data_IF_049431220816
#
_entry.id   IF_049431220816
#
_cell.length_a   1.000
_cell.length_b   1.000
_cell.length_c   1.000
_cell.angle_alpha   90.00
_cell.angle_beta   90.00
_cell.angle_gamma   90.00
#
_symmetry.space_group_name_H-M   'P 1'
#
loop_
_entity.id
_entity.type
_entity.pdbx_description
1 polymer ?
#
# COMPACT_ATOMS: atom_id res chain seq x y z
N UNK A 1 -4.42 30.01 -27.94
CA UNK A 1 -4.42 30.53 -26.71
C UNK A 1 -3.86 30.18 -25.68
N UNK A 2 -2.64 29.80 -25.30
CA UNK A 2 -2.93 28.78 -24.10
C UNK A 2 -2.94 30.51 -22.91
N UNK A 3 -4.32 30.26 -22.40
CA UNK A 3 -4.46 31.13 -21.03
C UNK A 3 -3.73 31.03 -19.83
N UNK A 4 -2.21 31.62 -19.57
CA UNK A 4 -1.46 31.06 -18.36
C UNK A 4 -2.27 31.61 -16.97
N UNK A 5 -2.62 30.53 -16.61
CA UNK A 5 -3.52 30.31 -15.41
C UNK A 5 -2.63 30.96 -14.65
N UNK A 6 -3.42 31.79 -13.69
CA UNK A 6 -2.85 32.60 -12.49
C UNK A 6 -3.48 32.13 -11.45
N UNK A 7 -3.29 31.85 -10.32
CA UNK A 7 -3.42 31.29 -9.29
C UNK A 7 -3.03 32.63 -8.03
N UNK A 8 -3.47 32.94 -7.08
CA UNK A 8 -3.42 33.54 -6.05
C UNK A 8 -2.63 32.70 -4.90
N UNK A 9 -3.20 31.67 -4.78
CA UNK A 9 -2.68 30.77 -3.67
C UNK A 9 -2.64 29.47 -3.55
N UNK A 10 -2.37 28.91 -2.94
CA UNK A 10 -2.54 27.29 -2.69
C UNK A 10 -3.95 26.69 -2.64
N UNK A 11 -4.64 27.34 -2.31
CA UNK A 11 -6.48 26.92 -1.99
C UNK A 11 -7.06 26.96 -3.61
N UNK A 12 -6.73 28.29 -4.03
CA UNK A 12 -7.29 28.36 -5.44
C UNK A 12 -7.02 26.84 -6.68
N UNK A 13 -4.91 26.66 -6.32
CA UNK A 13 -4.44 25.34 -7.24
C UNK A 13 -5.16 24.23 -6.77
N UNK A 14 -5.26 23.94 -5.37
CA UNK A 14 -5.86 22.56 -4.96
C UNK A 14 -7.70 22.56 -5.78
N UNK A 15 -8.65 24.24 -5.49
CA UNK A 15 -9.64 24.11 -6.20
C UNK A 15 -9.68 23.62 -7.48
N UNK A 16 -8.92 24.19 -8.06
CA UNK A 16 -8.63 23.98 -9.64
C UNK A 16 -8.48 22.67 -10.26
N UNK A 17 -7.54 21.75 -9.34
CA UNK A 17 -6.98 20.10 -9.25
C UNK A 17 -8.37 19.82 -9.65
N UNK A 18 -9.37 19.87 -7.95
CA UNK A 18 -10.37 18.99 -7.58
C UNK A 18 -11.60 19.30 -9.00
N UNK A 19 -11.79 20.61 -9.22
CA UNK A 19 -12.72 21.04 -10.19
C UNK A 19 -12.10 20.02 -11.69
N UNK A 20 -10.89 19.70 -11.94
CA UNK A 20 -10.85 19.66 -13.34
C UNK A 20 -10.94 17.50 -12.78
N UNK A 21 -10.43 17.61 -11.76
CA UNK A 21 -10.29 15.60 -11.88
C UNK A 21 -11.90 15.45 -11.53
N UNK A 22 -12.30 16.15 -10.96
CA UNK A 22 -14.05 15.86 -10.88
C UNK A 22 -14.86 15.72 -12.02
N UNK A 23 -14.56 16.87 -13.13
CA UNK A 23 -15.47 17.02 -14.28
C UNK A 23 -14.85 15.53 -15.40
N UNK A 24 -13.67 15.59 -15.22
CA UNK A 24 -12.91 14.13 -15.62
C UNK A 24 -13.70 12.89 -15.32
N UNK A 25 -14.50 12.64 -14.08
CA UNK A 25 -14.70 11.68 -13.72
C UNK A 25 -16.06 11.53 -14.38
N UNK A 26 -16.74 12.72 -14.07
CA UNK A 26 -17.98 13.24 -14.05
C UNK A 26 -18.24 13.04 -15.83
N UNK A 27 -17.54 13.52 -16.84
CA UNK A 27 -17.68 13.15 -17.82
C UNK A 27 -17.73 11.53 -18.36
N UNK A 28 -17.10 11.09 -17.78
CA UNK A 28 -16.64 9.44 -17.58
C UNK A 28 -17.69 8.90 -17.44
N UNK A 29 -18.13 8.96 -16.32
CA UNK A 29 -19.53 8.06 -15.95
C UNK A 29 -20.51 8.71 -17.11
N UNK A 30 -20.76 10.10 -16.80
CA UNK A 30 -21.96 10.61 -18.23
C UNK A 30 -21.53 9.12 -19.14
N UNK A 31 -20.29 9.51 -19.80
CA UNK A 31 -19.99 8.41 -21.14
C UNK A 31 -20.48 6.61 -20.91
N UNK A 32 -20.14 6.61 -19.54
CA UNK A 32 -19.83 5.13 -19.34
C UNK A 32 -20.82 4.59 -18.27
N UNK A 33 -22.38 4.84 -18.23
CA UNK A 33 -23.09 4.46 -16.89
C UNK A 33 -23.03 3.05 -16.05
N UNK A 34 -22.63 2.73 -16.35
CA UNK A 34 -21.78 1.15 -15.77
C UNK A 34 -21.37 1.79 -14.65
N UNK A 35 -20.24 2.43 -14.54
CA UNK A 35 -19.57 2.93 -13.24
C UNK A 35 -20.21 3.73 -12.08
N UNK A 36 -21.28 4.45 -12.71
CA UNK A 36 -22.08 4.22 -11.35
C UNK A 36 -22.79 3.44 -10.87
N UNK A 37 -22.68 2.17 -11.38
CA UNK A 37 -22.97 0.73 -10.65
C UNK A 37 -21.28 0.16 -9.46
N UNK A 38 -20.76 1.08 -9.10
CA UNK A 38 -19.61 0.93 -7.99
C UNK A 38 -19.45 -0.37 -7.21
N UNK A 39 -20.81 -0.57 -6.37
CA UNK A 39 -20.91 -1.74 -5.84
C UNK A 39 -20.80 -2.95 -6.70
N UNK A 40 -21.26 -3.07 -8.15
CA UNK A 40 -21.44 -4.20 -8.33
C UNK A 40 -19.93 -4.57 -9.31
N UNK A 41 -19.36 -3.42 -9.40
CA UNK A 41 -17.79 -3.21 -9.94
C UNK A 41 -16.75 -3.74 -9.20
N UNK A 42 -16.91 -3.69 -7.94
CA UNK A 42 -16.09 -3.17 -6.76
C UNK A 42 -15.75 -4.56 -6.40
N UNK A 43 -17.27 -5.59 -6.43
CA UNK A 43 -18.04 -7.19 -6.33
C UNK A 43 -17.07 -8.15 -7.31
N UNK A 44 -17.19 -7.46 -8.54
CA UNK A 44 -16.98 -8.34 -9.94
C UNK A 44 -15.61 -8.47 -9.62
N UNK A 45 -14.74 -7.23 -9.36
CA UNK A 45 -13.42 -7.08 -9.57
C UNK A 45 -12.66 -8.49 -8.41
N UNK A 46 -13.15 -7.85 -7.08
CA UNK A 46 -12.98 -8.92 -5.93
C UNK A 46 -12.90 -10.32 -6.14
N UNK A 47 -14.57 -10.58 -6.43
CA UNK A 47 -14.65 -12.54 -6.84
C UNK A 47 -13.42 -12.79 -8.05
N UNK A 48 -13.37 -11.98 -8.86
CA UNK A 48 -12.05 -12.13 -10.05
C UNK A 48 -11.38 -12.51 -9.24
N UNK A 49 -10.71 -11.53 -8.64
CA UNK A 49 -9.09 -12.02 -7.80
C UNK A 49 -9.17 -12.98 -7.07
N UNK A 50 -10.00 -12.94 -6.28
CA UNK A 50 -10.33 -14.14 -5.19
C UNK A 50 -10.04 -15.49 -6.41
N UNK A 51 -11.30 -15.78 -7.45
CA UNK A 51 -11.03 -16.46 -7.85
C UNK A 51 -9.63 -17.28 -8.79
N UNK A 52 -9.02 -16.15 -9.57
CA UNK A 52 -8.07 -15.73 -9.73
C UNK A 52 -6.79 -16.38 -8.55
N UNK A 53 -6.67 -16.28 -7.20
CA UNK A 53 -5.84 -16.64 -6.05
C UNK A 53 -6.11 -18.11 -5.93
N UNK A 54 -7.43 -18.61 -6.06
CA UNK A 54 -7.81 -19.81 -5.65
C UNK A 54 -7.47 -20.71 -7.02
N UNK A 55 -8.09 -20.32 -8.24
CA UNK A 55 -7.90 -21.06 -9.48
C UNK A 55 -6.12 -21.00 -9.50
N UNK A 56 -5.73 -20.36 -9.36
CA UNK A 56 -4.40 -20.63 -9.99
C UNK A 56 -3.39 -21.35 -8.60
N UNK A 57 -3.79 -21.28 -7.31
CA UNK A 57 -3.17 -22.04 -6.33
C UNK A 57 -3.70 -23.63 -6.86
N UNK A 58 -4.39 -24.38 -7.28
CA UNK A 58 -5.08 -25.20 -7.76
C UNK A 58 -4.52 -25.84 -8.73
N UNK A 59 -4.36 -24.43 -9.75
CA UNK A 59 -3.56 -25.46 -10.95
C UNK A 59 -1.96 -25.40 -11.15
N UNK A 60 -1.47 -24.52 -10.07
CA UNK A 60 0.01 -25.13 -9.40
C UNK A 60 0.08 -26.30 -8.33
N UNK A 61 -0.94 -26.89 -7.63
CA UNK A 61 -0.83 -27.59 -7.23
C UNK A 61 -1.23 -29.03 -7.61
N UNK A 62 -1.75 -28.94 -8.95
CA UNK A 62 -2.02 -30.02 -10.13
C UNK A 62 -0.46 -29.88 -11.08
N UNK A 63 0.35 -29.09 -11.00
CA UNK A 63 1.36 -29.06 -11.66
C UNK A 63 0.93 -28.51 -13.35
N UNK A 64 -0.04 -28.02 -13.80
CA UNK A 64 -0.57 -27.13 -14.67
C UNK A 64 0.14 -26.27 -15.04
N UNK A 65 0.52 -25.73 -14.19
CA UNK A 65 1.19 -24.00 -13.75
C UNK A 65 2.22 -23.96 -13.45
N UNK A 66 3.59 -23.84 -13.69
CA UNK A 66 5.03 -23.66 -12.72
C UNK A 66 5.02 -22.33 -11.42
N UNK A 67 5.63 -22.25 -10.82
CA UNK A 67 5.81 -21.62 -9.81
C UNK A 67 5.67 -20.19 -10.10
N UNK A 68 6.81 -19.80 -11.22
CA UNK A 68 6.88 -18.66 -11.96
C UNK A 68 5.92 -17.98 -12.64
N UNK A 69 4.55 -18.76 -13.06
CA UNK A 69 3.12 -18.47 -13.41
C UNK A 69 2.40 -18.17 -12.42
N UNK A 70 2.28 -18.96 -11.36
CA UNK A 70 1.27 -18.83 -10.56
C UNK A 70 1.49 -17.57 -9.12
N UNK A 71 2.78 -17.16 -9.02
CA UNK A 71 3.32 -16.35 -8.06
C UNK A 71 2.99 -14.58 -9.04
N UNK A 72 3.38 -14.89 -10.18
CA UNK A 72 3.27 -13.11 -10.49
C UNK A 72 1.86 -12.91 -11.03
N UNK A 73 0.97 -14.06 -10.94
CA UNK A 73 -0.70 -13.94 -11.24
C UNK A 73 -1.03 -13.46 -10.28
N UNK A 74 -0.62 -14.24 -8.88
CA UNK A 74 -1.27 -13.98 -7.90
C UNK A 74 -0.84 -12.53 -6.93
N UNK A 75 0.35 -12.38 -7.43
CA UNK A 75 0.66 -10.73 -7.21
C UNK A 75 -0.18 -9.84 -7.75
N UNK A 76 -0.43 -9.75 -9.14
CA UNK A 76 -1.27 -9.03 -9.98
C UNK A 76 -2.47 -8.94 -8.96
N UNK A 77 -3.35 -10.16 -9.00
CA UNK A 77 -4.73 -10.29 -8.08
C UNK A 77 -4.45 -10.27 -6.64
N UNK A 78 -3.34 -9.53 -5.96
CA UNK A 78 -3.37 -9.40 -4.68
C UNK A 78 -3.05 -7.65 -5.24
N UNK A 79 -2.02 -7.22 -5.90
CA UNK A 79 -2.25 -5.76 -6.36
C UNK A 79 -3.46 -5.16 -6.70
N UNK A 80 -4.40 -5.57 -7.06
CA UNK A 80 -5.92 -5.23 -7.15
C UNK A 80 -6.64 -5.27 -6.22
N UNK A 81 -6.71 -6.24 -5.41
CA UNK A 81 -7.32 -6.42 -4.04
C UNK A 81 -6.60 -5.23 -2.98
N UNK A 82 -5.66 -4.52 -3.10
CA UNK A 82 -5.02 -3.35 -2.51
C UNK A 82 -5.80 -2.24 -3.00
N UNK A 83 -5.80 -2.02 -4.44
CA UNK A 83 -6.69 -0.83 -4.43
C UNK A 83 -8.12 -1.24 -4.35
N UNK A 84 -8.63 -1.78 -3.74
CA UNK A 84 -10.10 -2.25 -3.59
C UNK A 84 -9.95 -1.79 -1.89
N UNK A 85 -9.30 -2.54 -1.05
CA UNK A 85 -9.12 -2.33 0.15
C UNK A 85 -9.03 -0.43 0.26
N UNK A 86 -7.93 0.16 -0.60
CA UNK A 86 -7.60 1.43 -0.18
C UNK A 86 -9.03 1.78 -0.64
N UNK A 87 -9.65 1.96 -1.45
CA UNK A 87 -10.98 2.87 -1.76
C UNK A 87 -12.41 2.34 -1.24
N UNK A 88 -12.63 1.07 -0.56
CA UNK A 88 -13.08 0.92 0.69
C UNK A 88 -13.19 1.06 1.82
N UNK A 89 -11.92 1.20 2.22
CA UNK A 89 -11.72 2.39 4.05
C UNK A 89 -12.21 3.77 3.91
N UNK A 90 -12.49 3.99 2.54
CA UNK A 90 -13.05 5.51 2.16
C UNK A 90 -14.60 5.17 2.08
N UNK A 91 -15.16 4.04 2.34
CA UNK A 91 -15.96 3.68 2.23
C UNK A 91 -16.93 3.54 0.84
N UNK A 92 -15.92 4.21 -0.16
CA UNK A 92 -16.74 3.62 -1.63
C UNK A 92 -17.60 2.48 -2.13
N UNK A 93 -17.34 1.40 -1.80
CA UNK A 93 -18.15 0.52 -1.89
C UNK A 93 -18.97 0.50 -0.44
N UNK A 94 -20.27 -0.11 -0.81
CA UNK A 94 -21.06 -1.08 0.00
C UNK A 94 -21.61 -0.15 1.22
N UNK A 95 -21.59 1.14 1.23
CA UNK A 95 -21.47 1.94 2.63
C UNK A 95 -23.21 2.56 3.04
N UNK A 96 -24.21 1.21 2.45
CA UNK A 96 -25.51 1.54 2.76
C UNK A 96 -25.57 -0.18 3.33
N UNK A 97 -24.88 -1.18 2.88
CA UNK A 97 -24.76 -2.49 3.04
C UNK A 97 -23.46 -3.00 3.97
N UNK A 98 -23.89 -2.74 5.04
CA UNK A 98 -22.75 -3.06 6.38
C UNK A 98 -22.23 -4.38 6.05
N UNK A 99 -23.22 -5.44 5.88
CA UNK A 99 -22.34 -6.99 6.24
C UNK A 99 -21.48 -7.08 4.48
N UNK A 100 -22.21 -6.88 3.70
CA UNK A 100 -21.16 -7.03 2.16
C UNK A 100 -19.46 -5.95 2.42
N UNK A 101 -19.66 -4.76 3.18
CA UNK A 101 -18.66 -4.05 2.83
C UNK A 101 -17.50 -4.92 3.69
N UNK A 102 -17.89 -5.39 5.26
CA UNK A 102 -17.58 -6.32 6.14
C UNK A 102 -16.89 -7.43 5.52
N UNK A 103 -17.48 -7.89 5.03
CA UNK A 103 -17.34 -9.30 4.21
C UNK A 103 -15.75 -8.47 3.00
N UNK A 104 -16.30 -7.95 2.08
CA UNK A 104 -14.97 -7.25 1.65
C UNK A 104 -13.81 -7.04 2.36
N UNK A 105 -13.63 -6.21 3.24
CA UNK A 105 -12.86 -6.07 4.36
C UNK A 105 -12.25 -7.29 4.43
N UNK A 106 -12.67 -8.37 5.32
CA UNK A 106 -12.44 -10.25 5.47
C UNK A 106 -11.83 -10.21 4.11
N UNK A 107 -12.25 -9.94 2.97
CA UNK A 107 -11.46 -10.89 1.62
C UNK A 107 -10.37 -10.05 2.01
N UNK A 108 -10.32 -8.70 1.51
CA UNK A 108 -8.54 -8.13 1.65
C UNK A 108 -8.02 -8.73 2.70
N UNK A 109 -8.09 -8.86 4.23
CA UNK A 109 -7.68 -9.28 4.85
C UNK A 109 -6.79 -11.01 4.60
N UNK A 110 -7.62 -11.66 4.46
CA UNK A 110 -7.35 -12.68 4.11
C UNK A 110 -6.09 -13.15 3.17
N UNK A 111 -7.03 -12.78 1.58
CA UNK A 111 -5.55 -12.48 0.62
C UNK A 111 -4.23 -11.86 0.74
N UNK A 112 -4.84 -10.68 1.80
CA UNK A 112 -3.17 -10.11 1.76
C UNK A 112 -2.86 -10.00 3.54
N UNK A 113 -2.40 -11.23 3.80
CA UNK A 113 -1.93 -11.42 5.33
C UNK A 113 -1.23 -10.83 5.68
N UNK A 114 0.06 -10.37 5.03
CA UNK A 114 0.79 -9.24 5.11
C UNK A 114 0.70 -7.83 5.28
N UNK A 115 -0.53 -7.60 5.49
CA UNK A 115 -0.83 -6.48 5.75
C UNK A 115 -1.35 -6.16 7.51
N UNK A 116 -1.25 -4.70 8.11
CA UNK A 116 -2.15 -5.12 9.12
C UNK A 116 -3.35 -4.71 8.66
N UNK A 117 -4.31 -5.03 9.57
CA UNK A 117 -5.85 -5.37 9.48
C UNK A 117 -6.62 -4.20 9.08
N UNK A 118 -6.85 -4.47 8.61
CA UNK A 118 -8.08 -3.43 7.25
C UNK A 118 -8.87 -2.61 8.63
N UNK A 119 -9.44 -2.84 9.60
CA UNK A 119 -10.01 -1.36 9.84
C UNK A 119 -9.12 -0.80 10.44
N UNK A 120 -8.38 -1.28 11.25
CA UNK A 120 -7.03 -0.59 12.03
C UNK A 120 -6.46 0.64 11.24
N UNK A 121 -6.14 -0.37 9.65
CA UNK A 121 -5.51 0.67 8.80
C UNK A 121 -6.56 1.88 8.40
N UNK A 122 -7.76 1.11 8.21
CA UNK A 122 -8.90 2.14 8.16
C UNK A 122 -8.64 3.94 8.63
N UNK A 123 -8.59 3.36 9.92
CA UNK A 123 -8.45 4.87 11.12
C UNK A 123 -7.39 5.52 10.79
N UNK A 124 -6.16 4.59 10.77
CA UNK A 124 -4.74 5.34 9.89
C UNK A 124 -4.65 6.45 8.23
N UNK A 125 -5.21 5.37 7.63
CA UNK A 125 -5.55 6.25 6.39
C UNK A 125 -6.24 7.64 6.14
N UNK A 126 -7.71 7.45 6.92
CA UNK A 126 -7.87 8.56 6.98
C UNK A 126 -7.36 9.90 7.74
N UNK A 127 -6.19 9.16 8.69
CA UNK A 127 -5.38 10.76 9.90
C UNK A 127 -4.22 11.09 8.38
N UNK A 128 -3.63 9.70 7.82
CA UNK A 128 -2.58 10.33 6.60
C UNK A 128 -3.16 11.57 6.06
N UNK A 129 -4.17 11.04 5.12
CA UNK A 129 -4.93 12.00 4.68
C UNK A 129 -4.88 13.44 4.56
N UNK A 130 -4.98 13.11 6.28
CA UNK A 130 -5.46 15.46 6.91
C UNK A 130 -3.80 15.38 7.31
N UNK A 131 -2.89 14.62 7.81
CA UNK A 131 -1.22 15.08 7.83
C UNK A 131 -0.13 14.28 7.27
N UNK A 132 -0.90 13.70 5.87
CA UNK A 132 0.54 13.00 5.43
C UNK A 132 2.01 13.60 5.37
N UNK A 133 3.07 13.08 5.64
CA UNK A 133 4.40 13.14 5.86
C UNK A 133 4.55 13.90 7.27
N UNK A 134 3.40 14.20 7.98
CA UNK A 134 3.53 14.88 8.88
C UNK A 134 4.01 14.36 10.18
N UNK A 135 4.05 14.49 11.33
CA UNK A 135 4.63 14.14 12.30
C UNK A 135 3.74 13.16 13.07
N UNK A 136 2.70 13.32 13.16
CA UNK A 136 1.67 12.17 13.59
C UNK A 136 0.68 10.97 12.39
N UNK A 137 1.71 11.27 11.39
CA UNK A 137 1.53 10.37 10.18
C UNK A 137 1.79 8.75 10.55
N UNK A 138 1.47 7.79 10.79
CA UNK A 138 2.09 6.49 11.29
C UNK A 138 1.84 5.41 10.00
N UNK A 139 1.23 5.54 8.71
CA UNK A 139 0.64 4.67 7.82
C UNK A 139 2.28 4.84 6.85
N UNK A 140 2.58 6.07 6.48
CA UNK A 140 3.85 6.15 5.74
C UNK A 140 5.13 5.98 6.49
N UNK A 141 5.09 6.55 7.65
CA UNK A 141 6.58 6.00 8.83
C UNK A 141 6.56 4.93 8.80
N UNK A 142 5.29 3.63 8.77
CA UNK A 142 5.44 2.44 8.89
C UNK A 142 5.93 1.72 8.05
N UNK A 143 5.73 2.24 6.71
CA UNK A 143 6.58 1.82 4.87
C UNK A 143 7.31 2.60 4.73
N UNK A 144 8.17 3.17 5.93
CA UNK A 144 9.78 3.62 5.89
C UNK A 144 9.73 5.09 5.02
N UNK A 145 8.88 5.87 4.76
CA UNK A 145 8.62 7.28 4.21
C UNK A 145 9.21 7.73 5.17
N UNK A 146 10.61 8.81 4.90
CA UNK A 146 11.37 9.83 6.02
C UNK A 146 12.71 9.54 6.18
N UNK A 147 13.11 7.52 5.97
CA UNK A 147 13.83 6.87 6.29
C UNK A 147 14.92 7.13 5.14
N UNK A 148 16.53 7.34 5.55
CA UNK A 148 17.19 7.55 4.77
C UNK A 148 17.91 6.21 3.98
N UNK A 149 18.01 6.18 2.67
CA UNK A 149 18.24 4.90 1.85
C UNK A 149 19.48 3.92 2.23
N UNK A 150 19.30 3.16 2.40
CA UNK A 150 20.48 1.75 2.68
C UNK A 150 20.23 0.29 3.03
N UNK A 151 21.09 -0.50 3.07
CA UNK A 151 20.74 -1.73 3.75
C UNK A 151 19.40 -2.34 4.51
N UNK A 152 19.40 -1.12 5.51
CA UNK A 152 18.34 -1.09 6.64
C UNK A 152 17.35 -0.86 6.20
N UNK A 153 16.86 0.63 5.30
CA UNK A 153 15.88 1.03 4.48
C UNK A 153 15.27 -0.43 3.57
N UNK A 154 16.26 -0.99 3.18
CA UNK A 154 15.61 -2.10 1.93
C UNK A 154 14.74 -2.93 2.80
N UNK A 155 15.79 -3.60 3.77
CA UNK A 155 15.23 -4.81 4.76
C UNK A 155 13.38 -4.14 4.95
N UNK A 156 13.40 -3.17 5.78
CA UNK A 156 12.38 -2.77 6.27
C UNK A 156 11.03 -2.35 5.38
N UNK A 157 11.85 -2.27 3.94
CA UNK A 157 10.34 -2.07 3.01
C UNK A 157 10.27 -3.29 2.50
N UNK A 158 10.97 -4.82 2.11
CA UNK A 158 10.72 -5.96 2.29
C UNK A 158 9.66 -6.76 2.98
N UNK A 159 9.74 -6.19 4.55
CA UNK A 159 9.21 -6.92 5.47
C UNK A 159 9.05 -5.59 6.60
N UNK A 160 7.32 -6.05 6.69
CA UNK A 160 7.11 -4.93 7.74
C UNK A 160 7.14 -5.33 9.25
N UNK A 161 7.35 -6.89 9.42
CA UNK A 161 8.20 -6.47 10.55
C UNK A 161 9.55 -6.02 10.95
N UNK A 162 10.20 -6.37 10.41
CA UNK A 162 11.36 -5.61 10.01
C UNK A 162 11.49 -4.07 9.92
N UNK A 163 10.59 -3.74 9.59
CA UNK A 163 10.18 -1.82 9.97
C UNK A 163 9.88 -2.12 11.51
N UNK A 164 9.41 -2.35 11.96
CA UNK A 164 9.36 -2.45 13.36
C UNK A 164 10.50 -2.73 14.15
N UNK A 165 11.09 -3.74 14.03
CA UNK A 165 12.22 -4.64 14.92
C UNK A 165 13.17 -3.52 14.67
N UNK A 166 13.63 -3.45 13.67
CA UNK A 166 14.94 -2.25 13.37
C UNK A 166 14.35 -0.81 13.74
N UNK A 167 13.33 -0.32 13.91
CA UNK A 167 12.81 0.58 14.79
C UNK A 167 12.01 0.95 15.99
N UNK A 168 12.34 0.18 17.00
CA UNK A 168 11.70 -0.36 18.33
C UNK A 168 11.23 1.37 18.87
N UNK A 169 11.81 2.03 19.16
CA UNK A 169 11.53 3.36 19.43
C UNK A 169 11.11 4.48 18.69
N UNK A 170 11.28 4.04 17.39
CA UNK A 170 10.55 4.98 16.42
C UNK A 170 9.42 5.01 15.97
N UNK A 171 8.86 3.41 16.16
CA UNK A 171 8.04 3.32 15.84
C UNK A 171 6.94 3.06 17.33
N UNK A 172 7.94 2.99 18.53
CA UNK A 172 6.85 3.11 19.75
C UNK A 172 6.14 5.02 19.94
N UNK A 173 7.60 5.81 19.31
CA UNK A 173 7.46 7.60 19.01
C UNK A 173 6.22 7.76 18.48
N UNK A 174 6.30 6.75 17.41
CA UNK A 174 4.92 7.72 16.52
C UNK A 174 3.95 7.12 16.53
N UNK A 175 3.70 6.26 17.34
CA UNK A 175 2.74 5.52 17.88
C UNK A 175 1.92 6.25 18.82
N UNK A 176 2.57 6.52 19.90
CA UNK A 176 2.40 7.63 20.65
C UNK A 176 2.00 9.41 20.60
N UNK A 177 2.45 9.47 18.88
CA UNK A 177 2.46 10.83 18.55
C UNK A 177 0.88 10.65 17.79
N UNK A 178 0.72 9.47 17.24
CA UNK A 178 -0.39 8.88 16.17
C UNK A 178 -1.87 9.45 17.46
N UNK A 179 -2.00 8.61 18.47
CA UNK A 179 -2.48 8.69 19.20
C UNK A 179 -2.86 9.75 19.78
N UNK A 180 -1.79 10.87 20.34
CA UNK A 180 -2.04 12.38 20.85
C UNK A 180 -2.31 12.85 19.62
N UNK A 181 -2.28 12.47 18.43
CA UNK A 181 -3.16 13.52 17.45
C UNK A 181 -4.71 13.09 17.38
N UNK A 182 -5.26 12.18 18.08
CA UNK A 182 -6.53 11.56 17.86
C UNK A 182 -7.57 12.18 18.70
N UNK A 183 -8.66 12.95 18.12
CA UNK A 183 -9.57 13.78 18.57
C UNK A 183 -10.00 13.36 19.80
N UNK A 184 -10.09 14.29 21.21
CA UNK A 184 -10.76 14.14 22.52
C UNK A 184 -10.64 12.61 23.10
N UNK A 185 -9.99 12.04 23.41
CA UNK A 185 -9.91 11.16 23.78
C UNK A 185 -9.78 11.26 25.45
N UNK A 186 -10.59 9.65 26.17
CA UNK A 186 -10.64 9.64 27.49
C UNK A 186 -9.00 9.03 27.75
N UNK A 187 -8.55 8.39 28.63
CA UNK A 187 -7.31 7.43 28.92
C UNK A 187 -7.80 6.16 28.46
N UNK A 188 -8.86 5.56 28.55
CA UNK A 188 -9.39 4.20 28.11
C UNK A 188 -9.17 3.91 26.95
N UNK A 189 -9.60 5.17 26.12
CA UNK A 189 -9.73 4.78 24.64
C UNK A 189 -8.25 5.01 24.14
N UNK A 190 -7.26 6.20 24.86
CA UNK A 190 -5.84 6.33 24.48
C UNK A 190 -4.87 4.71 24.53
N UNK A 191 -5.54 4.06 25.63
CA UNK A 191 -4.93 2.54 25.94
C UNK A 191 -5.00 1.56 24.84
N UNK A 192 -6.48 1.64 24.42
CA UNK A 192 -7.42 1.08 23.16
C UNK A 192 -7.06 1.23 21.82
N UNK A 193 -6.64 2.33 21.59
CA UNK A 193 -5.91 2.76 20.63
C UNK A 193 -4.66 2.17 20.24
N UNK A 194 -3.76 2.08 21.61
CA UNK A 194 -1.97 1.33 21.37
C UNK A 194 -2.02 0.08 20.99
N UNK A 195 -3.38 -0.70 22.22
CA UNK A 195 -3.31 -2.23 21.71
C UNK A 195 -3.73 -1.90 20.80
N UNK A 196 -4.83 -1.67 19.77
CA UNK A 196 -4.86 -1.60 18.65
C UNK A 196 -3.95 -1.47 17.60
N UNK A 197 -2.58 -0.30 17.73
CA UNK A 197 -1.79 -0.60 16.81
C UNK A 197 -0.48 -1.44 17.13
N UNK A 198 -0.30 -1.93 18.26
CA UNK A 198 0.36 -3.52 18.64
C UNK A 198 -0.33 -4.42 17.97
N UNK A 199 -1.74 -4.59 18.15
CA UNK A 199 -1.93 -5.79 18.24
C UNK A 199 -2.40 -6.00 15.84
N UNK A 200 -1.97 -4.99 15.01
CA UNK A 200 -2.62 -4.29 14.14
C UNK A 200 -2.64 -5.72 12.98
N UNK A 201 -1.07 -6.32 13.36
CA UNK A 201 -1.42 -7.44 12.20
C UNK A 201 -1.95 -9.14 12.73
N UNK A 202 -2.50 -9.38 14.28
CA UNK A 202 -3.07 -10.14 14.44
C UNK A 202 -4.82 -9.99 13.85
N UNK A 203 -4.70 -11.89 13.63
CA UNK A 203 -4.34 -12.83 13.75
C UNK A 203 -3.44 -13.48 12.80
N UNK A 204 -4.11 -12.73 11.48
CA UNK A 204 -3.73 -13.48 10.25
C UNK A 204 -1.95 -12.96 9.35
N UNK A 205 -1.45 -11.69 10.26
CA UNK A 205 -0.52 -10.89 9.84
C UNK A 205 0.64 -12.24 10.25
N UNK A 206 0.19 -12.41 11.70
CA UNK A 206 1.04 -12.96 12.64
C UNK A 206 1.72 -14.62 12.23
N UNK A 207 0.09 -14.82 11.30
CA UNK A 207 0.08 -16.59 10.89
C UNK A 207 1.09 -16.27 9.55
N UNK A 208 1.15 -15.19 8.90
CA UNK A 208 2.02 -15.18 7.80
C UNK A 208 3.29 -14.76 7.81
N UNK A 209 3.99 -14.01 9.11
CA UNK A 209 4.82 -13.77 9.25
C UNK A 209 5.61 -14.71 10.06
N UNK A 210 5.30 -15.86 10.52
CA UNK A 210 5.63 -16.60 11.33
C UNK A 210 5.73 -18.03 10.02
N UNK A 211 4.86 -18.23 9.08
CA UNK A 211 4.82 -18.95 7.81
C UNK A 211 6.22 -18.91 7.21
N UNK A 212 6.25 -16.97 6.84
CA UNK A 212 7.16 -16.41 5.73
C UNK A 212 8.58 -16.75 6.27
N UNK A 213 8.62 -16.10 7.07
CA UNK A 213 10.42 -16.28 8.35
C UNK A 213 10.83 -17.76 8.50
N UNK A 214 10.06 -18.98 8.73
CA UNK A 214 9.82 -20.38 9.02
C UNK A 214 10.13 -20.92 7.41
N UNK A 215 9.81 -20.44 6.50
CA UNK A 215 10.07 -20.80 5.12
C UNK A 215 11.72 -20.54 4.95
N UNK A 216 11.79 -18.90 4.99
CA UNK A 216 13.54 -17.93 4.52
C UNK A 216 14.02 -18.97 5.68
N UNK A 217 14.27 -19.28 6.82
CA UNK A 217 14.89 -19.70 7.80
C UNK A 217 15.41 -21.12 7.54
N UNK A 218 13.94 -21.87 6.94
CA UNK A 218 14.56 -23.11 5.99
C UNK A 218 15.48 -23.44 5.64
N UNK A 219 15.38 -23.07 4.10
CA UNK A 219 15.41 -22.93 3.03
C UNK A 219 16.75 -21.99 3.00
N UNK A 220 17.26 -21.03 3.90
CA UNK A 220 18.60 -20.41 3.64
C UNK A 220 19.78 -20.97 4.45
N UNK A 221 19.09 -21.38 5.74
CA UNK A 221 19.33 -22.29 6.43
C UNK A 221 20.22 -24.06 6.33
N UNK A 222 19.68 -24.53 5.53
CA UNK A 222 19.76 -25.75 5.03
C UNK A 222 20.37 -25.79 3.64
N UNK A 223 20.34 -24.49 2.68
CA UNK A 223 21.47 -23.92 1.51
C UNK A 223 23.10 -23.44 2.39
N UNK A 224 23.08 -23.25 3.31
CA UNK A 224 24.12 -22.20 3.57
C UNK A 224 24.54 -23.57 4.23
N UNK A 225 24.27 -24.48 5.57
CA UNK A 225 24.61 -25.73 5.77
C UNK A 225 24.95 -26.52 4.49
N UNK A 226 24.36 -27.07 3.31
CA UNK A 226 24.89 -27.86 2.03
C UNK A 226 26.15 -27.02 1.90
N UNK A 227 26.37 -25.74 1.66
CA UNK A 227 27.21 -24.86 1.01
C UNK A 227 28.36 -25.35 1.71
N UNK A 228 28.67 -25.02 3.49
CA UNK A 228 29.23 -25.77 4.68
C UNK A 228 30.22 -27.10 3.85
N UNK A 229 29.31 -27.98 3.55
CA UNK A 229 29.48 -29.79 3.50
C UNK A 229 28.75 -30.34 4.27
N UNK A 230 27.81 -29.51 5.22
CA UNK A 230 27.00 -30.50 6.39
C UNK A 230 25.88 -30.81 5.96
N UNK A 231 25.51 -32.05 6.05
CA UNK A 231 23.97 -32.63 5.50
C UNK A 231 23.23 -32.61 6.65
N UNK A 232 22.55 -31.97 7.22
CA UNK A 232 21.72 -32.26 8.39
C UNK A 232 20.59 -33.21 7.68
N UNK A 233 20.06 -34.22 8.84
CA UNK A 233 18.75 -35.35 8.70
C UNK A 233 17.85 -34.18 9.40
N UNK A 234 17.27 -34.08 8.25
CA UNK A 234 15.48 -33.38 9.29
C UNK A 234 14.75 -33.92 9.50
N UNK A 235 14.14 -33.81 10.89
CA UNK A 235 13.46 -34.20 11.35
C UNK A 235 11.85 -35.06 10.04
N UNK A 236 11.09 -35.67 9.90
CA UNK A 236 10.46 -36.06 8.66
C UNK A 236 9.27 -35.34 8.93
N UNK A 237 8.39 -34.90 10.08
CA UNK A 237 7.52 -33.78 10.83
C UNK A 237 7.78 -32.45 10.01
N UNK A 238 9.09 -32.15 10.08
CA UNK A 238 9.94 -30.41 9.51
C UNK A 238 9.63 -30.53 8.21
N UNK A 239 10.22 -31.52 7.34
CA UNK A 239 10.36 -31.89 6.24
C UNK A 239 8.31 -31.84 5.80
N UNK A 240 8.16 -32.66 6.54
CA UNK A 240 6.11 -32.68 6.05
C UNK A 240 5.49 -31.31 6.27
N UNK A 241 5.78 -30.51 7.44
CA UNK A 241 5.41 -29.67 7.82
C UNK A 241 5.71 -27.96 6.26
N UNK A 242 7.08 -28.15 6.35
CA UNK A 242 7.81 -27.44 5.09
C UNK A 242 7.28 -27.57 3.56
N UNK A 243 6.58 -28.63 3.23
CA UNK A 243 5.81 -28.86 1.47
C UNK A 243 4.74 -28.48 1.54
N UNK A 244 4.12 -27.91 2.90
CA UNK A 244 2.58 -26.81 3.51
C UNK A 244 2.97 -25.50 2.76
N UNK A 245 4.22 -25.35 3.64
CA UNK A 245 5.00 -24.01 3.47
C UNK A 245 5.46 -23.65 2.27
N UNK A 246 5.78 -24.81 1.56
CA UNK A 246 6.93 -24.34 0.27
C UNK A 246 5.26 -24.11 -0.61
N UNK A 247 3.97 -25.24 -1.06
CA UNK A 247 2.92 -24.47 -1.36
C UNK A 247 2.43 -23.16 -0.99
N UNK A 248 2.34 -22.83 -0.05
CA UNK A 248 1.76 -21.59 0.22
C UNK A 248 2.84 -20.67 0.30
N UNK A 249 3.95 -20.82 -0.16
CA UNK A 249 5.43 -19.87 -0.54
C UNK A 249 5.04 -19.40 -1.74
N UNK A 250 4.41 -19.87 -2.79
CA UNK A 250 4.11 -19.49 -4.20
C UNK A 250 2.78 -19.08 -4.46
N UNK A 251 1.94 -19.48 -3.58
CA UNK A 251 0.30 -19.23 -3.51
C UNK A 251 -0.25 -18.14 -3.02
N UNK A 252 0.76 -18.03 -1.72
CA UNK A 252 0.12 -17.29 -0.97
C UNK A 252 1.00 -16.18 -0.17
N UNK A 253 2.46 -16.64 0.24
CA UNK A 253 3.33 -15.97 1.48
C UNK A 253 4.19 -14.78 0.01
N UNK A 254 4.74 -15.73 -0.84
CA UNK A 254 5.58 -14.74 -1.65
C UNK A 254 5.10 -13.98 -2.23
N UNK A 255 3.14 -14.71 -3.16
CA UNK A 255 2.97 -13.22 -3.85
C UNK A 255 2.17 -11.96 -2.99
N UNK A 256 2.26 -12.33 -2.04
CA UNK A 256 2.18 -11.26 -0.88
C UNK A 256 3.13 -10.17 -0.67
N UNK A 257 4.20 -10.83 -0.42
CA UNK A 257 6.08 -10.18 -0.08
C UNK A 257 6.11 -9.35 -1.11
N UNK A 258 6.16 -10.09 -2.35
CA UNK A 258 6.28 -8.85 -3.38
C UNK A 258 5.89 -7.80 -3.79
N UNK A 259 4.08 -7.64 -3.55
CA UNK A 259 3.46 -6.90 -3.64
C UNK A 259 3.47 -6.04 -2.96
N UNK A 260 3.55 -6.13 -0.82
CA UNK A 260 3.98 -5.36 -0.24
C UNK A 260 5.62 -4.68 -0.96
N UNK A 261 6.82 -5.16 -1.21
CA UNK A 261 7.93 -4.67 -1.63
C UNK A 261 7.40 -3.61 -2.38
N UNK A 262 6.64 -3.68 -3.52
CA UNK A 262 6.52 -2.88 -4.80
C UNK A 262 5.63 -1.79 -3.91
N UNK A 263 4.67 -2.12 -3.44
CA UNK A 263 3.77 -1.23 -2.60
C UNK A 263 4.85 0.24 -2.01
N UNK A 264 5.01 -0.82 -0.92
CA UNK A 264 5.74 -0.01 0.10
C UNK A 264 7.17 0.90 -0.59
N UNK A 265 7.70 0.07 -2.17
CA UNK A 265 8.67 1.00 -2.56
C UNK A 265 8.16 2.30 -2.91
N UNK A 266 6.69 2.21 -3.95
CA UNK A 266 6.47 3.15 -4.56
C UNK A 266 5.61 4.80 -3.04
N UNK A 267 4.61 4.02 -2.63
CA UNK A 267 4.32 4.72 -1.38
C UNK A 267 5.42 6.14 -0.81
N UNK A 268 6.40 4.91 -0.64
CA UNK A 268 7.18 5.65 0.82
C UNK A 268 8.01 6.50 -0.49
N UNK A 269 8.04 6.54 -1.27
CA UNK A 269 9.14 7.18 -2.21
C UNK A 269 8.32 8.05 -3.04
N UNK A 270 7.22 7.98 -3.04
CA UNK A 270 5.88 9.27 -3.79
C UNK A 270 5.80 10.64 -2.66
N UNK A 271 5.37 9.77 -1.55
CA UNK A 271 5.34 10.79 -0.30
C UNK A 271 6.27 11.33 0.27
N UNK A 272 6.39 12.80 0.46
CA UNK A 272 7.07 13.95 1.19
C UNK A 272 7.45 13.60 2.66
N UNK A 273 8.43 13.89 3.85
CA UNK A 273 7.98 13.66 4.79
C UNK A 273 8.78 15.56 5.36
N UNK A 274 8.14 15.73 6.57
CA UNK A 274 8.31 16.55 7.46
C UNK A 274 8.88 18.03 7.25
N UNK A 275 8.93 18.17 5.95
CA UNK A 275 9.34 19.71 5.82
C UNK A 275 8.46 20.43 4.53
N UNK A 276 7.28 20.12 4.85
CA UNK A 276 6.25 20.46 3.73
C UNK A 276 4.93 20.81 5.10
N UNK A 277 4.59 21.83 4.44
CA UNK A 277 2.64 22.22 5.35
C UNK A 277 2.04 21.28 5.09
N UNK A 278 1.48 20.62 6.44
CA UNK A 278 0.59 19.71 6.95
C UNK A 278 -0.79 19.47 6.24
N UNK A 279 -0.83 20.52 5.76
CA UNK A 279 -2.37 21.25 5.04
C UNK A 279 -2.26 21.17 3.27
N UNK A 280 -1.22 21.30 3.08
CA UNK A 280 -0.91 21.31 1.33
C UNK A 280 -0.32 20.30 0.70
N UNK A 281 -1.69 19.87 0.35
CA UNK A 281 -2.16 18.29 -0.37
C UNK A 281 -1.02 18.81 -2.06
N UNK A 282 -0.50 19.70 -2.56
CA UNK A 282 0.60 19.86 -3.39
C UNK A 282 1.53 19.32 -2.97
N UNK A 283 1.41 19.63 -1.80
CA UNK A 283 3.15 19.26 -1.01
C UNK A 283 3.42 17.39 -0.49
N UNK A 284 2.00 17.10 -0.15
CA UNK A 284 1.99 16.01 0.71
C UNK A 284 2.93 14.55 -0.64
N UNK A 285 2.24 14.53 -1.66
CA UNK A 285 2.65 13.29 -2.72
C UNK A 285 3.35 14.16 -4.01
N UNK A 286 4.40 13.49 -4.94
CA UNK A 286 4.40 13.55 -6.36
C UNK A 286 3.91 12.50 -6.96
N UNK A 287 4.10 12.92 -8.38
CA UNK A 287 3.52 11.55 -9.58
C UNK A 287 4.64 10.69 -9.61
N UNK A 288 5.01 9.77 -9.49
CA UNK A 288 6.09 8.17 -9.67
C UNK A 288 5.92 7.27 -10.18
N UNK A 289 5.76 7.53 -11.73
CA UNK A 289 5.75 7.06 -13.08
C UNK A 289 6.18 7.24 -14.30
N UNK A 290 7.81 7.10 -13.84
CA UNK A 290 8.92 6.43 -14.82
C UNK A 290 8.77 5.22 -15.81
N UNK A 291 9.04 5.31 -17.01
CA UNK A 291 8.72 3.78 -17.60
C UNK A 291 9.62 2.34 -16.77
N UNK A 292 10.91 2.62 -16.12
CA UNK A 292 11.60 2.11 -15.58
C UNK A 292 10.75 1.59 -14.18
N UNK A 293 9.98 2.34 -13.88
CA UNK A 293 9.45 1.39 -12.72
C UNK A 293 8.22 0.52 -12.88
N UNK A 294 8.26 0.46 -14.65
CA UNK A 294 6.73 -0.53 -14.82
C UNK A 294 6.76 -1.69 -14.28
N UNK A 295 7.32 -2.76 -13.84
CA UNK A 295 7.49 -4.09 -13.12
C UNK A 295 7.09 -3.57 -11.97
N UNK A 296 7.91 -2.70 -11.25
CA UNK A 296 7.34 -2.33 -9.63
C UNK A 296 5.97 -1.56 -9.69
N UNK A 297 5.45 -1.22 -10.71
CA UNK A 297 4.04 -0.55 -10.97
C UNK A 297 2.90 -1.74 -10.84
N UNK A 298 3.69 -2.33 -11.65
CA UNK A 298 2.68 -3.35 -12.07
C UNK A 298 2.43 -4.27 -11.20
N UNK A 299 2.85 -4.45 -9.83
CA UNK A 299 2.33 -5.27 -8.73
C UNK A 299 1.91 -3.86 -7.65
N UNK A 300 1.88 -3.22 -7.65
CA UNK A 300 1.08 -2.44 -7.18
C UNK A 300 0.06 -1.58 -8.03
N UNK A 301 -0.50 -1.92 -9.43
CA UNK A 301 -1.63 -1.62 -10.08
C UNK A 301 -1.11 -0.04 -10.09
N UNK A 302 -0.09 0.50 -10.77
CA UNK A 302 0.32 2.05 -11.01
C UNK A 302 -0.04 3.00 -9.94
N UNK A 303 0.32 2.68 -8.79
CA UNK A 303 -0.49 3.21 -8.01
C UNK A 303 0.47 4.55 -7.25
N UNK A 304 1.70 4.50 -8.37
CA UNK A 304 2.53 5.81 -8.07
C UNK A 304 2.06 6.53 -8.75
N UNK A 305 1.41 6.38 -10.12
CA UNK A 305 0.96 7.26 -11.22
C UNK A 305 -0.56 7.66 -10.67
N UNK A 306 -1.37 7.19 -10.18
CA UNK A 306 -2.98 7.70 -9.36
C UNK A 306 -2.94 7.91 -8.09
N UNK A 307 -1.79 7.49 -7.38
CA UNK A 307 -2.35 7.45 -5.92
C UNK A 307 -2.32 9.72 -5.47
N UNK A 308 -1.85 10.16 -6.11
CA UNK A 308 -1.30 11.73 -5.88
C UNK A 308 -2.98 12.22 -5.89
N UNK A 309 -3.63 11.28 -7.65
CA UNK A 309 -4.92 11.93 -8.03
C UNK A 309 -6.20 11.80 -6.12
N UNK A 310 -5.86 10.50 -5.70
CA UNK A 310 -6.96 10.08 -4.75
C UNK A 310 -6.85 11.47 -3.12
N UNK A 311 -5.48 11.95 -3.58
CA UNK A 311 -4.94 13.01 -2.09
C UNK A 311 -5.75 14.38 -2.52
N UNK A 312 -6.17 14.86 -3.52
CA UNK A 312 -7.33 15.71 -4.08
C UNK A 312 -8.10 15.19 -4.29
N UNK A 313 -8.98 13.86 -4.86
CA UNK A 313 -10.05 13.75 -4.85
C UNK A 313 -10.29 12.64 -4.55
N UNK A 314 -11.22 11.98 -2.87
CA UNK A 314 -11.18 11.07 -2.48
C UNK A 314 -12.64 10.06 -3.23
N UNK A 315 -13.23 10.70 -4.02
CA UNK A 315 -14.47 10.08 -4.27
C UNK A 315 -14.40 8.85 -5.43
N UNK A 316 -13.09 9.20 -6.13
CA UNK A 316 -13.09 8.20 -7.34
C UNK A 316 -12.15 6.75 -6.83
N UNK A 317 -12.50 5.79 -7.45
CA UNK A 317 -12.08 4.53 -7.09
C UNK A 317 -11.00 4.58 -8.36
N UNK A 318 -10.28 3.70 -7.42
CA UNK A 318 -8.71 3.32 -8.38
C UNK A 318 -9.10 3.20 -10.19
N UNK A 319 -9.96 2.45 -10.72
CA UNK A 319 -10.58 2.52 -12.45
C UNK A 319 -10.71 3.80 -12.35
N UNK A 320 -11.42 4.58 -11.96
CA UNK A 320 -11.77 5.88 -12.33
C UNK A 320 -10.52 7.02 -12.32
N UNK A 321 -9.69 6.46 -11.22
CA UNK A 321 -8.38 7.02 -11.10
C UNK A 321 -7.58 6.74 -12.49
N UNK A 322 -7.65 5.51 -12.94
CA UNK A 322 -6.55 5.44 -13.71
C UNK A 322 -7.17 6.01 -15.32
N UNK A 323 -8.50 5.81 -15.35
CA UNK A 323 -8.63 6.10 -16.72
C UNK A 323 -8.97 7.62 -16.69
N UNK A 324 -9.11 8.35 -15.96
CA UNK A 324 -8.74 10.14 -15.74
C UNK A 324 -7.57 10.59 -15.34
N UNK A 325 -6.56 9.92 -15.64
CA UNK A 325 -5.06 10.10 -14.88
C UNK A 325 -4.12 11.36 -16.12
N UNK A 326 -4.59 11.25 -17.22
CA UNK A 326 -3.85 11.52 -17.95
C UNK A 326 -4.37 13.32 -17.70
N UNK A 327 -5.87 13.75 -17.77
CA UNK A 327 -6.37 14.89 -17.29
C UNK A 327 -6.34 15.34 -15.94
N UNK A 328 -6.60 14.31 -15.14
CA UNK A 328 -5.60 14.83 -13.30
C UNK A 328 -4.24 15.28 -13.40
N UNK A 329 -3.22 14.18 -14.23
CA UNK A 329 -1.99 14.94 -14.47
C UNK A 329 -1.84 15.85 -15.15
N UNK A 330 -2.61 16.47 -15.71
CA UNK A 330 -2.21 17.86 -16.84
C UNK A 330 -2.60 19.34 -15.59
N UNK A 331 -4.08 18.72 -14.92
CA UNK A 331 -4.23 19.72 -13.81
C UNK A 331 -2.79 19.98 -12.56
N UNK A 332 -2.59 18.66 -12.23
CA UNK A 332 -1.66 18.82 -11.09
C UNK A 332 -0.34 19.53 -11.41
N UNK A 333 0.07 18.96 -12.72
CA UNK A 333 1.11 19.78 -13.38
C UNK A 333 1.31 21.36 -13.28
N UNK A 334 0.21 21.65 -13.60
CA UNK A 334 -0.22 23.07 -13.92
C UNK A 334 -0.28 23.88 -12.51
N UNK A 335 -0.47 23.18 -11.50
CA UNK A 335 -0.25 23.88 -10.00
C UNK A 335 0.59 23.53 -8.90
N UNK A 336 1.85 23.15 -9.52
CA UNK A 336 3.17 22.25 -9.04
C UNK A 336 3.52 21.18 -7.94
N UNK A 337 2.71 20.13 -8.79
CA UNK A 337 2.80 19.10 -7.86
C UNK A 337 3.93 18.34 -9.25
N UNK A 338 5.02 17.66 -8.13
CA UNK A 338 6.11 17.22 -8.64
C UNK A 338 5.96 15.91 -9.35
N UNK A 339 6.49 15.91 -10.53
CA UNK A 339 6.54 14.69 -11.25
C UNK A 339 7.89 14.04 -11.34
N UNK A 340 7.85 12.84 -11.03
CA UNK A 340 9.17 11.67 -11.23
C UNK A 340 10.82 12.44 -10.38
N UNK A 341 10.41 13.16 -9.06
CA UNK A 341 11.40 13.62 -7.91
C UNK A 341 11.85 12.28 -7.71
N UNK A 342 13.01 11.97 -8.52
CA UNK A 342 14.15 11.12 -7.68
C UNK A 342 14.88 11.59 -6.87
N UNK A 343 15.17 12.76 -6.93
CA UNK A 343 15.76 13.22 -5.64
C UNK A 343 15.47 13.12 -4.23
N UNK A 344 14.17 12.98 -4.45
CA UNK A 344 13.52 12.15 -2.86
C UNK A 344 14.58 10.98 -2.48
N UNK A 345 14.84 10.46 -2.91
CA UNK A 345 15.64 9.34 -2.88
C UNK A 345 16.87 9.90 -1.90
N UNK A 346 17.34 10.58 -2.29
CA UNK A 346 18.75 11.40 -1.40
C UNK A 346 18.31 12.00 -0.40
N UNK A 347 17.35 12.42 -0.75
CA UNK A 347 16.75 13.85 0.43
C UNK A 347 16.38 13.10 1.64
N UNK A 348 16.01 11.84 1.33
CA UNK A 348 14.96 10.86 2.45
C UNK A 348 13.71 11.29 2.87
N UNK A 349 13.26 11.80 1.50
CA UNK A 349 11.63 12.25 1.44
C UNK A 349 11.51 13.46 1.39
N UNK A 350 12.70 14.39 1.61
CA UNK A 350 12.58 16.00 1.89
C UNK A 350 11.79 16.59 0.85
N UNK A 351 11.17 17.25 0.94
CA UNK A 351 10.59 18.59 -0.49
C UNK A 351 11.35 19.61 -0.94
N UNK A 352 12.04 20.01 0.12
CA UNK A 352 13.18 20.73 -0.17
C UNK A 352 14.40 20.52 -0.19
N UNK A 353 15.55 20.89 -0.65
CA UNK A 353 17.06 20.67 -0.24
C UNK A 353 17.35 20.31 0.53
N UNK A 354 17.66 19.69 1.03
CA UNK A 354 18.36 19.61 2.85
C UNK A 354 19.82 20.23 2.57
N UNK A 355 20.07 21.37 2.57
CA UNK A 355 20.87 22.21 3.16
C UNK A 355 22.13 20.81 3.69
N UNK A 356 23.09 20.47 3.17
CA UNK A 356 24.28 19.91 3.68
C UNK A 356 25.02 20.48 4.61
N UNK A 357 24.61 19.78 6.02
CA UNK A 357 25.31 20.32 6.98
C UNK A 357 26.46 19.40 7.46
#
# INVERSE_FOLDING_TARGET
>A
MNKTLRFKNDAEKVAYVRNEVNAASDALRAQYPLLDHQNLIGAAVMALCVATLLGGAYLYATGMIAWYIALPIATLATSLIHELEHDLIHLMYFKKTPWAYHLMMTLCWLTRPGTINPWTRRRMHLHHHKVSGGESDLEEYGITNGERWGLKRLLMLADGMLAVALRPLGMRRKVLQYVAAQPAQERADRVRLRIEQLMSYMPVGHVYYVLWHAFIAYHVGLFTLHALGYQPDVPALAQQAMHVVDFLAVTWLGPNFVRSFCINFISSNMHYYGDIDSRNVIQQTQVLNPWWLLPVQLFCFNFGSTHAIHHFVVRDPFYIRQLTAKRAHAAMRAVGVRFNDIGTFRRANRWNETRVA
#
